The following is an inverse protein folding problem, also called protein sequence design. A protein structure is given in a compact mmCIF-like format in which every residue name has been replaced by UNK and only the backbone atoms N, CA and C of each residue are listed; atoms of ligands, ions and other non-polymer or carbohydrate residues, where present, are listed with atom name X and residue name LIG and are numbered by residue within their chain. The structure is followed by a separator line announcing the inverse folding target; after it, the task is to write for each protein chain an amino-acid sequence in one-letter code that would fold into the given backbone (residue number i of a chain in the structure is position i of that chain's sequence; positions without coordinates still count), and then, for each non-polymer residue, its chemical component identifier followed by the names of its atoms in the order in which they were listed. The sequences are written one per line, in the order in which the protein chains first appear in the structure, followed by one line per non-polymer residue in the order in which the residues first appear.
data_IF_384230915088
#
_entry.id   IF_384230915088
#
_cell.length_a   1.000
_cell.length_b   1.000
_cell.length_c   1.000
_cell.angle_alpha   90.00
_cell.angle_beta   90.00
_cell.angle_gamma   90.00
#
_symmetry.space_group_name_H-M   'P 1'
#
loop_
_entity.id
_entity.type
_entity.pdbx_description
1 polymer ?
#
# COMPACT_ATOMS: atom_id res chain seq x y z
N UNK A 1 32.10 -14.13 7.70
CA UNK A 1 31.25 -13.47 9.20
C UNK A 1 30.59 -11.97 8.40
N UNK A 2 31.48 -11.37 7.93
CA UNK A 2 30.55 -9.67 7.71
C UNK A 2 29.93 -9.76 6.16
N UNK A 3 30.74 -10.63 5.19
CA UNK A 3 30.02 -10.60 3.72
C UNK A 3 29.14 -11.57 4.00
N UNK A 4 28.46 -12.78 4.60
CA UNK A 4 27.25 -13.14 4.62
C UNK A 4 26.14 -12.40 5.63
N UNK A 5 26.56 -11.64 6.09
CA UNK A 5 25.96 -10.56 6.72
C UNK A 5 25.08 -9.71 6.11
N UNK A 6 26.04 -9.24 5.01
CA UNK A 6 26.14 -8.26 3.99
C UNK A 6 24.74 -8.60 2.67
N UNK A 7 25.24 -10.44 2.62
CA UNK A 7 23.96 -10.61 1.66
C UNK A 7 23.04 -10.90 2.42
N UNK A 8 23.09 -11.43 3.63
CA UNK A 8 21.49 -11.66 4.19
C UNK A 8 20.80 -10.35 4.24
N UNK A 9 21.29 -9.09 4.93
CA UNK A 9 20.87 -7.33 4.84
C UNK A 9 20.69 -7.10 3.46
N UNK A 10 21.30 -7.01 2.43
CA UNK A 10 20.73 -7.01 0.76
C UNK A 10 19.59 -7.62 0.52
N UNK A 11 19.63 -9.06 1.23
CA UNK A 11 18.16 -10.05 0.14
C UNK A 11 16.82 -9.97 0.95
N UNK A 12 17.05 -9.13 2.66
CA UNK A 12 15.99 -8.78 2.90
C UNK A 12 15.76 -7.05 3.18
N UNK A 13 16.36 -6.55 2.42
CA UNK A 13 15.75 -5.02 1.84
C UNK A 13 15.15 -5.61 0.13
N UNK A 14 15.57 -6.16 -0.41
CA UNK A 14 15.29 -6.30 -2.01
C UNK A 14 13.77 -6.71 -1.76
N UNK A 15 13.33 -8.40 -0.96
CA UNK A 15 12.25 -8.96 -0.27
C UNK A 15 11.00 -7.94 0.52
N UNK A 16 11.96 -6.90 1.49
CA UNK A 16 11.01 -5.96 1.85
C UNK A 16 10.41 -5.14 0.77
N UNK A 17 11.41 -4.23 0.21
CA UNK A 17 10.94 -3.24 -0.98
C UNK A 17 9.59 -3.84 -1.98
N UNK A 18 10.04 -5.31 -2.17
CA UNK A 18 8.44 -6.03 -3.09
C UNK A 18 7.83 -6.09 -2.68
N UNK A 19 7.69 -6.68 -1.03
CA UNK A 19 6.51 -6.82 -0.19
C UNK A 19 5.94 -5.72 0.29
N UNK A 20 6.63 -4.42 0.06
CA UNK A 20 5.77 -3.06 0.56
C UNK A 20 5.11 -2.96 -0.93
N UNK A 21 5.74 -2.59 -1.86
CA UNK A 21 5.41 -2.37 -3.42
C UNK A 21 3.79 -3.05 -3.95
N UNK A 22 4.30 -4.47 -3.48
CA UNK A 22 3.37 -5.75 -3.99
C UNK A 22 1.71 -4.86 -3.13
N UNK A 23 2.09 -4.92 -1.51
CA UNK A 23 0.85 -4.49 -0.55
C UNK A 23 0.19 -3.31 -0.83
N UNK A 24 1.30 -2.36 -1.67
CA UNK A 24 0.49 -1.00 -2.06
C UNK A 24 -0.40 -1.20 -2.84
N UNK A 25 0.34 -1.77 -4.11
CA UNK A 25 -0.47 -1.97 -5.57
C UNK A 25 -1.89 -3.06 -4.77
N UNK A 26 -1.82 -4.26 -4.63
CA UNK A 26 -3.04 -5.13 -4.55
C UNK A 26 -3.92 -4.18 -3.45
N UNK A 27 -3.54 -3.49 -2.29
CA UNK A 27 -4.36 -2.33 -1.63
C UNK A 27 -5.59 -1.47 -2.90
N UNK A 28 -4.57 -1.17 -3.39
CA UNK A 28 -4.80 0.59 -3.90
C UNK A 28 -5.90 -0.27 -5.51
N UNK A 29 -5.99 -1.66 -5.72
CA UNK A 29 -6.43 -2.24 -6.58
C UNK A 29 -7.78 -2.89 -6.12
N UNK A 30 -7.94 -2.98 -4.75
CA UNK A 30 -8.99 -3.73 -3.94
C UNK A 30 -10.19 -2.80 -3.68
N UNK A 31 -10.85 -2.47 -5.05
CA UNK A 31 -12.33 -2.17 -4.92
C UNK A 31 -13.36 -2.71 -4.11
N UNK A 32 -13.21 -3.73 -3.41
CA UNK A 32 -13.64 -4.25 -2.36
C UNK A 32 -13.90 -4.19 -1.64
N UNK A 33 -13.15 -3.33 -0.81
CA UNK A 33 -12.72 -2.37 0.79
C UNK A 33 -13.61 -1.56 0.50
N UNK A 34 -13.27 -0.34 -0.69
CA UNK A 34 -14.13 0.61 -1.41
C UNK A 34 -15.81 0.65 -1.40
N UNK A 35 -16.08 -0.30 -1.95
CA UNK A 35 -17.16 -0.30 -1.87
C UNK A 35 -17.93 -1.11 -0.30
N UNK A 36 -17.33 -1.66 0.18
CA UNK A 36 -17.40 -1.78 1.55
C UNK A 36 -18.16 -0.67 2.70
N UNK A 37 -17.33 0.43 2.09
CA UNK A 37 -17.41 1.91 2.88
C UNK A 37 -18.27 2.69 2.59
N UNK A 38 -18.53 2.16 0.76
CA UNK A 38 -19.74 3.29 0.19
C UNK A 38 -21.14 2.68 0.70
N UNK A 39 -21.27 1.07 1.06
CA UNK A 39 -22.69 0.79 1.68
C UNK A 39 -22.64 1.10 2.99
N UNK A 40 -21.59 1.16 3.89
CA UNK A 40 -21.48 1.12 5.41
C UNK A 40 -21.67 2.38 5.83
N UNK A 41 -21.42 3.06 5.26
CA UNK A 41 -21.20 4.90 5.58
C UNK A 41 -22.37 5.59 4.25
N UNK A 42 -23.01 5.01 3.70
CA UNK A 42 -24.05 5.73 2.64
C UNK A 42 -22.79 6.55 1.86
N UNK A 43 -21.69 6.63 1.40
CA UNK A 43 -21.03 7.48 1.39
C UNK A 43 -21.18 8.59 -0.48
N UNK A 44 -22.10 7.70 -1.23
CA UNK A 44 -22.90 8.11 -2.06
C UNK A 44 -23.82 9.30 -2.02
N UNK A 45 -24.87 9.51 -0.74
CA UNK A 45 -25.26 10.42 -0.34
C UNK A 45 -24.70 11.48 0.22
N UNK A 46 -23.73 11.31 0.95
CA UNK A 46 -22.68 12.75 0.78
C UNK A 46 -22.42 13.52 0.18
N UNK A 47 -22.29 13.25 -1.23
CA UNK A 47 -22.12 13.83 -2.63
C UNK A 47 -22.94 13.92 -3.72
N UNK A 48 -24.04 13.56 -3.10
CA UNK A 48 -25.45 13.70 -4.04
C UNK A 48 -24.96 12.65 -5.34
N UNK A 49 -24.30 11.42 -5.03
CA UNK A 49 -24.73 10.19 -5.94
C UNK A 49 -25.31 8.91 -5.43
N UNK A 50 -25.70 8.07 -6.43
CA UNK A 50 -26.11 6.70 -6.13
C UNK A 50 -24.45 6.38 -5.62
N UNK A 51 -25.14 4.71 -5.32
CA UNK A 51 -23.60 3.92 -4.95
C UNK A 51 -22.83 3.43 -6.04
N UNK A 52 -24.02 3.21 -6.97
CA UNK A 52 -23.27 2.92 -8.51
C UNK A 52 -22.45 3.70 -9.03
N UNK A 53 -22.81 5.18 -9.03
CA UNK A 53 -22.48 6.30 -9.54
C UNK A 53 -20.91 6.63 -9.14
N UNK A 54 -20.88 6.35 -7.31
CA UNK A 54 -19.72 6.71 -6.77
C UNK A 54 -18.79 5.57 -6.95
N UNK A 55 -19.19 4.22 -7.56
CA UNK A 55 -18.34 3.47 -7.92
C UNK A 55 -17.42 3.51 -8.96
N UNK A 56 -18.58 3.53 -9.68
CA UNK A 56 -17.85 3.89 -11.36
C UNK A 56 -17.00 5.24 -11.01
N UNK A 57 -17.00 6.32 -10.60
CA UNK A 57 -15.99 6.98 -10.30
C UNK A 57 -15.13 6.97 -9.78
N UNK A 58 -15.03 5.97 -8.82
CA UNK A 58 -13.83 5.35 -7.58
C UNK A 58 -13.28 4.71 -9.15
N UNK A 59 -13.75 3.77 -9.67
CA UNK A 59 -12.89 2.88 -10.39
C UNK A 59 -12.37 3.78 -11.82
N UNK A 60 -12.78 4.77 -12.45
CA UNK A 60 -12.41 6.09 -13.29
C UNK A 60 -10.71 6.33 -12.28
N UNK A 61 -10.76 7.16 -11.55
CA UNK A 61 -9.68 7.17 -10.19
C UNK A 61 -9.10 6.40 -10.03
N UNK A 62 -9.48 4.86 -9.91
CA UNK A 62 -8.69 3.85 -9.67
C UNK A 62 -7.66 3.95 -11.13
N UNK A 63 -8.12 3.70 -12.31
CA UNK A 63 -7.57 3.34 -13.52
C UNK A 63 -6.76 4.59 -13.83
N UNK A 64 -6.85 6.18 -13.45
CA UNK A 64 -6.56 7.12 -13.74
C UNK A 64 -5.09 7.35 -12.80
N UNK A 65 -5.03 6.44 -11.36
CA UNK A 65 -3.65 6.63 -10.52
C UNK A 65 -2.83 5.35 -11.22
N UNK A 66 -3.52 4.49 -11.96
CA UNK A 66 -2.73 2.71 -12.30
C UNK A 66 -2.16 3.01 -13.46
N UNK A 67 -2.95 4.06 -15.09
CA UNK A 67 -2.80 3.80 -15.99
C UNK A 67 -1.78 5.24 -16.64
N UNK A 68 -0.50 5.04 -17.01
CA UNK A 68 0.14 6.25 -17.56
C UNK A 68 0.06 6.91 -18.46
N UNK A 69 -0.92 6.80 -19.25
CA UNK A 69 -1.25 7.23 -20.80
C UNK A 69 -3.27 7.91 -20.14
N UNK A 70 -3.26 7.65 -19.14
CA UNK A 70 -4.46 8.67 -18.64
C UNK A 70 -4.23 9.53 -18.25
N UNK A 71 -4.31 10.79 -18.63
CA UNK A 71 -3.69 12.05 -18.02
C UNK A 71 -4.20 13.33 -17.56
N UNK A 72 -5.47 13.03 -17.07
CA UNK A 72 -6.75 14.01 -17.27
C UNK A 72 -7.72 12.71 -16.17
N UNK A 73 -7.88 12.98 -14.80
CA UNK A 73 -9.24 12.27 -14.26
C UNK A 73 -10.49 12.53 -14.66
N UNK A 74 -11.41 11.71 -15.11
CA UNK A 74 -12.72 11.97 -15.00
C UNK A 74 -13.10 11.47 -13.94
N UNK A 75 -14.00 12.90 -13.37
CA UNK A 75 -14.96 12.68 -12.33
C UNK A 75 -16.73 13.31 -12.36
N UNK A 76 -17.42 12.64 -12.23
CA UNK A 76 -18.85 13.74 -12.29
C UNK A 76 -19.04 14.56 -11.03
N UNK A 77 -17.89 14.42 -9.79
CA UNK A 77 -17.90 15.43 -8.62
C UNK A 77 -16.95 16.52 -8.98
N UNK A 78 -17.44 17.66 -8.11
CA UNK A 78 -16.33 18.77 -8.34
C UNK A 78 -15.61 18.92 -8.50
N UNK A 79 -14.47 19.52 -8.88
CA UNK A 79 -12.85 19.06 -8.36
C UNK A 79 -11.90 20.88 -8.49
N UNK A 80 -11.99 21.24 -7.31
CA UNK A 80 -10.47 22.03 -7.56
C UNK A 80 -9.78 21.97 -8.28
N UNK A 81 -8.82 23.29 -8.35
CA UNK A 81 -7.36 23.41 -9.26
C UNK A 81 -6.39 22.61 -8.43
N UNK A 82 -6.15 23.00 -6.78
CA UNK A 82 -5.81 22.35 -6.05
C UNK A 82 -6.29 20.60 -5.74
N UNK A 83 -7.01 20.41 -5.95
CA UNK A 83 -7.81 18.92 -5.58
C UNK A 83 -7.02 17.91 -6.85
N UNK A 84 -6.82 18.54 -7.79
CA UNK A 84 -6.91 18.06 -9.42
C UNK A 84 -5.29 17.77 -9.27
N UNK A 85 -4.64 18.88 -8.81
CA UNK A 85 -3.32 18.72 -8.39
C UNK A 85 -2.26 17.86 -7.40
N UNK A 86 -3.74 17.62 -6.27
CA UNK A 86 -2.99 16.56 -5.41
C UNK A 86 -3.37 15.10 -5.77
N UNK A 87 -4.66 14.88 -6.59
CA UNK A 87 -4.33 13.65 -7.07
C UNK A 87 -3.57 13.35 -8.32
N UNK A 88 -3.18 13.92 -9.26
CA UNK A 88 -2.03 13.97 -10.52
C UNK A 88 -0.05 13.96 -9.63
N UNK A 89 -0.46 14.42 -8.00
CA UNK A 89 0.96 14.05 -7.57
C UNK A 89 0.84 12.80 -6.55
N UNK A 90 -0.46 12.30 -6.37
CA UNK A 90 -0.79 10.36 -6.06
C UNK A 90 -0.26 9.46 -6.99
N UNK A 91 -1.01 10.03 -8.13
CA UNK A 91 -0.54 9.14 -9.04
C UNK A 91 0.82 9.03 -9.93
N UNK A 92 1.27 10.27 -9.71
CA UNK A 92 3.06 9.95 -9.81
C UNK A 92 3.67 9.07 -8.75
N UNK A 93 3.21 9.23 -7.45
CA UNK A 93 3.74 8.35 -6.03
C UNK A 93 3.22 6.79 -6.75
N UNK A 94 1.88 6.23 -7.13
CA UNK A 94 1.43 5.25 -7.34
C UNK A 94 1.85 4.66 -8.87
N UNK A 95 2.64 5.16 -9.86
CA UNK A 95 3.54 4.61 -11.14
C UNK A 95 4.92 4.26 -10.37
N UNK A 96 5.43 5.43 -9.31
CA UNK A 96 6.40 5.25 -9.14
C UNK A 96 6.57 3.47 -7.96
N UNK A 97 4.85 3.65 -7.73
CA UNK A 97 5.51 2.78 -6.79
C UNK A 97 5.40 1.33 -7.43
N UNK A 98 4.72 1.38 -8.90
CA UNK A 98 3.97 0.33 -9.83
C UNK A 98 5.87 -0.82 -10.50
N UNK A 99 6.68 0.99 -11.09
CA UNK A 99 7.94 1.08 -11.60
C UNK A 99 8.82 -0.11 -10.48
N UNK A 100 8.76 0.33 -9.04
CA UNK A 100 9.72 -0.21 -8.04
C UNK A 100 8.52 -1.55 -7.89
N UNK A 101 7.35 -2.05 -8.09
CA UNK A 101 6.92 -3.60 -7.92
C UNK A 101 7.50 -4.39 -9.04
N UNK A 102 7.66 -3.70 -10.10
CA UNK A 102 8.23 -4.37 -11.11
C UNK A 102 9.81 -4.90 -11.47
N UNK A 103 10.88 -3.93 -10.90
CA UNK A 103 11.86 -4.10 -10.38
C UNK A 103 11.90 -4.90 -9.46
N UNK A 104 11.73 -4.49 -8.05
CA UNK A 104 12.11 -5.55 -6.88
C UNK A 104 11.41 -6.28 -6.60
N UNK A 105 9.93 -6.67 -7.49
CA UNK A 105 9.49 -8.24 -7.67
C UNK A 105 10.39 -9.00 -8.49
N UNK A 106 11.06 -9.31 -9.67
CA UNK A 106 11.89 -9.43 -10.47
C UNK A 106 13.01 -9.90 -9.29
N UNK A 107 13.74 -9.22 -8.86
CA UNK A 107 14.79 -9.19 -7.62
C UNK A 107 14.53 -10.27 -6.71
N UNK A 108 13.41 -9.98 -5.92
CA UNK A 108 12.84 -10.54 -4.97
C UNK A 108 12.61 -12.00 -5.22
N UNK A 109 12.01 -12.07 -6.35
CA UNK A 109 11.80 -13.89 -7.27
C UNK A 109 13.29 -14.64 -7.73
N UNK A 110 14.37 -13.69 -7.59
CA UNK A 110 15.65 -14.53 -8.34
C UNK A 110 16.64 -14.73 -6.47
N UNK A 111 16.38 -13.65 -5.79
CA UNK A 111 16.76 -14.00 -4.56
C UNK A 111 16.22 -15.29 -3.51
N UNK A 112 15.27 -15.40 -3.79
CA UNK A 112 14.20 -16.07 -2.97
C UNK A 112 14.02 -17.50 -3.59
N UNK A 113 14.55 -17.15 -4.82
CA UNK A 113 14.35 -18.98 -5.95
C UNK A 113 16.20 -19.51 -5.37
N UNK A 114 16.98 -18.19 -5.55
CA UNK A 114 18.65 -18.75 -5.26
C UNK A 114 18.88 -19.57 -3.35
N UNK A 115 17.98 -18.81 -3.06
CA UNK A 115 18.13 -19.62 -1.28
C UNK A 115 17.28 -20.66 -1.44
N UNK A 116 15.93 -20.63 -1.72
CA UNK A 116 15.14 -22.31 -2.35
C UNK A 116 16.34 -23.13 -2.69
N UNK A 117 17.47 -23.04 -3.66
CA UNK A 117 17.68 -23.90 -4.13
C UNK A 117 18.86 -24.09 -3.33
N UNK A 118 19.66 -23.43 -2.52
CA UNK A 118 21.05 -23.49 -1.85
C UNK A 118 20.48 -23.97 -0.28
N UNK A 119 19.34 -24.46 -0.07
CA UNK A 119 18.36 -24.74 1.06
C UNK A 119 18.87 -23.66 2.62
N UNK A 120 18.74 -22.32 2.05
CA UNK A 120 18.78 -21.40 2.82
C UNK A 120 17.85 -20.67 3.27
N UNK A 121 16.54 -20.57 3.27
CA UNK A 121 15.41 -20.41 3.40
C UNK A 121 15.28 -19.96 4.95
N UNK A 122 15.86 -20.94 6.09
CA UNK A 122 15.85 -20.49 7.01
C UNK A 122 16.58 -19.28 7.49
N UNK A 123 17.38 -19.15 6.61
CA UNK A 123 18.39 -18.03 7.74
C UNK A 123 17.56 -16.64 7.79
N UNK A 124 16.25 -16.78 6.68
CA UNK A 124 15.22 -15.39 6.72
C UNK A 124 14.40 -15.37 7.81
N UNK A 125 14.57 -16.53 8.75
CA UNK A 125 13.02 -16.69 9.68
C UNK A 125 13.56 -15.72 10.89
N UNK A 126 14.84 -15.48 11.40
CA UNK A 126 15.08 -14.58 12.14
C UNK A 126 14.93 -13.03 12.17
N UNK A 127 15.21 -12.82 10.84
CA UNK A 127 15.68 -11.51 10.55
C UNK A 127 13.85 -11.12 10.22
N UNK A 128 12.89 -11.80 9.67
CA UNK A 128 11.83 -11.30 9.52
C UNK A 128 10.65 -11.85 10.92
N UNK A 129 10.79 -12.67 11.86
CA UNK A 129 10.92 -12.11 12.59
C UNK A 129 10.88 -10.97 13.77
N UNK A 130 12.02 -10.54 13.70
CA UNK A 130 12.21 -9.22 13.94
C UNK A 130 11.68 -8.20 13.68
N UNK A 131 11.55 -8.16 12.03
CA UNK A 131 11.10 -7.22 11.37
C UNK A 131 9.14 -7.56 11.38
N UNK A 132 8.65 -8.27 11.71
CA UNK A 132 7.16 -8.46 12.18
C UNK A 132 6.76 -7.64 13.46
N UNK A 133 8.25 -8.02 14.40
CA UNK A 133 7.73 -7.88 16.10
C UNK A 133 7.94 -6.34 15.81
N UNK A 134 8.60 -5.52 15.35
CA UNK A 134 8.96 -4.13 14.80
C UNK A 134 7.60 -3.56 14.44
N UNK A 135 7.13 -4.10 13.39
CA UNK A 135 5.89 -3.83 12.39
C UNK A 135 4.67 -3.82 13.02
N UNK A 136 4.35 -5.07 14.43
CA UNK A 136 3.88 -5.17 15.26
C UNK A 136 3.47 -3.90 16.02
N UNK A 137 4.51 -3.30 16.27
CA UNK A 137 4.33 -2.31 17.30
C UNK A 137 4.35 -1.32 16.71
N UNK A 138 4.40 -0.47 15.65
CA UNK A 138 4.26 0.26 14.66
C UNK A 138 2.70 0.33 14.11
N UNK A 139 2.19 -1.02 13.89
CA UNK A 139 0.80 -0.99 13.88
C UNK A 139 -0.40 -0.36 14.94
N UNK A 140 0.25 -1.04 15.98
CA UNK A 140 -0.40 -0.60 17.13
C UNK A 140 -0.44 0.47 17.51
N UNK A 141 0.75 1.14 17.02
CA UNK A 141 1.02 3.15 17.35
C UNK A 141 0.16 3.49 16.23
N UNK A 142 -0.32 3.42 15.01
CA UNK A 142 -1.07 3.56 14.27
C UNK A 142 -2.55 3.44 14.05
N UNK A 143 -2.99 2.68 14.84
CA UNK A 143 -4.46 2.62 15.02
C UNK A 143 -4.46 3.77 16.45
N UNK A 144 -3.66 3.86 17.49
CA UNK A 144 -4.08 5.26 18.35
C UNK A 144 -3.72 6.38 17.75
N UNK A 145 -3.36 6.62 16.76
CA UNK A 145 -2.77 7.92 16.51
C UNK A 145 -2.70 7.90 14.98
N UNK A 146 -3.89 7.44 14.46
CA UNK A 146 -3.92 7.34 12.50
C UNK A 146 -4.16 9.32 12.01
N UNK A 147 -5.10 9.73 12.64
CA UNK A 147 -5.09 11.34 12.18
C UNK A 147 -4.01 11.99 12.57
N UNK A 148 -3.01 11.50 13.29
CA UNK A 148 -1.98 12.46 13.30
C UNK A 148 -0.94 12.04 12.38
N UNK A 149 -0.81 10.68 12.12
CA UNK A 149 0.08 10.00 11.00
C UNK A 149 -0.52 9.74 9.65
N UNK A 150 -1.75 10.35 9.76
CA UNK A 150 -1.95 10.65 8.30
C UNK A 150 -1.54 12.32 7.56
N UNK A 151 -1.68 13.41 8.56
CA UNK A 151 -1.35 14.01 8.61
C UNK A 151 0.17 14.50 8.21
N UNK A 152 1.59 13.80 9.35
CA UNK A 152 2.68 13.77 8.95
C UNK A 152 2.84 12.46 7.24
N UNK A 153 2.01 11.89 7.07
CA UNK A 153 1.88 11.09 6.11
C UNK A 153 2.23 11.73 4.64
N UNK A 154 0.81 12.87 4.86
CA UNK A 154 0.89 13.97 3.93
C UNK A 154 1.60 15.16 3.70
N UNK A 155 2.49 15.54 4.87
CA UNK A 155 3.45 16.39 4.61
C UNK A 155 4.96 15.68 4.49
N UNK A 156 4.88 15.33 4.91
CA UNK A 156 6.24 14.02 4.48
C UNK A 156 6.48 13.88 2.47
N UNK A 157 5.32 13.53 1.94
CA UNK A 157 5.23 13.13 0.85
C UNK A 157 4.93 14.27 -0.04
N UNK A 158 3.77 15.64 0.21
CA UNK A 158 3.86 16.29 -0.56
C UNK A 158 4.25 17.87 0.58
N UNK A 159 5.22 18.39 -0.80
CA UNK A 159 5.81 19.55 -0.12
C UNK A 159 4.80 21.14 -0.10
N UNK A 160 3.34 20.52 -0.80
CA UNK A 160 2.28 21.58 -1.04
C UNK A 160 1.42 21.34 0.39
N UNK A 161 0.22 22.04 0.05
CA UNK A 161 -1.12 22.05 0.79
C UNK A 161 -2.21 22.14 0.25
N UNK A 162 -1.59 21.43 -1.26
CA UNK A 162 -3.30 21.19 -2.05
C UNK A 162 -3.89 19.78 -1.47
N UNK A 163 -3.57 18.74 -1.06
CA UNK A 163 -3.80 17.84 0.20
C UNK A 163 -5.05 18.06 1.31
N UNK A 164 -5.39 19.69 1.90
CA UNK A 164 -5.90 20.28 2.29
C UNK A 164 -7.42 20.88 1.61
N UNK A 165 -8.56 19.58 1.32
CA UNK A 165 -9.37 19.56 0.59
C UNK A 165 -10.74 20.72 0.76
N UNK A 166 -11.41 21.59 0.60
CA UNK A 166 -12.21 22.61 1.13
C UNK A 166 -14.16 20.96 0.46
N UNK A 167 -14.54 20.87 1.73
CA UNK A 167 -15.47 20.05 1.32
C UNK A 167 -16.69 20.59 0.28
N UNK A 168 -16.95 21.68 -0.02
CA UNK A 168 -17.55 22.49 -0.96
C UNK A 168 -17.26 22.53 -2.44
N UNK A 169 -15.96 22.89 -2.35
CA UNK A 169 -15.05 22.81 -3.88
C UNK A 169 -14.87 21.21 -4.03
N UNK A 170 -14.38 20.32 -3.69
CA UNK A 170 -14.11 19.45 -3.31
C UNK A 170 -13.98 18.19 -2.20
N UNK A 171 -16.06 18.26 -2.62
CA UNK A 171 -16.73 16.59 -2.55
C UNK A 171 -15.90 15.64 -1.86
N UNK A 172 -15.39 15.20 -2.83
CA UNK A 172 -14.06 13.88 -2.72
C UNK A 172 -13.90 13.69 -1.71
N UNK A 173 -13.40 14.63 -0.72
CA UNK A 173 -13.06 14.37 0.74
C UNK A 173 -14.27 13.37 1.67
N UNK A 174 -15.56 14.13 1.53
CA UNK A 174 -16.43 12.83 2.31
C UNK A 174 -16.76 11.64 1.30
N UNK A 175 -15.96 11.33 -0.01
CA UNK A 175 -16.51 10.45 -0.56
C UNK A 175 -15.25 9.32 -0.31
N UNK A 176 -14.19 9.69 0.18
CA UNK A 176 -13.11 9.19 0.36
C UNK A 176 -12.53 9.64 2.19
N UNK A 177 -13.28 8.98 3.16
CA UNK A 177 -13.17 9.57 3.99
C UNK A 177 -12.00 8.82 4.80
N UNK A 178 -11.53 9.71 6.05
CA UNK A 178 -10.17 9.39 7.16
C UNK A 178 -10.37 7.64 7.70
N UNK A 179 -11.54 7.32 7.64
CA UNK A 179 -11.93 5.72 8.25
C UNK A 179 -11.34 4.67 7.04
N UNK A 180 -11.69 5.16 5.49
CA UNK A 180 -11.27 4.83 4.53
C UNK A 180 -9.90 4.15 4.44
N UNK A 181 -8.96 5.34 4.45
CA UNK A 181 -7.58 4.90 4.59
C UNK A 181 -6.87 4.54 5.35
N UNK A 182 -7.25 4.77 6.62
CA UNK A 182 -7.37 3.89 7.99
C UNK A 182 -7.26 2.48 7.48
N UNK A 183 -8.22 1.43 6.94
CA UNK A 183 -8.87 0.54 6.54
C UNK A 183 -7.53 0.06 5.29
N UNK A 184 -7.21 1.15 4.54
CA UNK A 184 -6.28 0.22 3.95
C UNK A 184 -4.59 0.27 3.96
N UNK A 185 -4.19 1.33 5.19
CA UNK A 185 -3.44 1.25 5.83
C UNK A 185 -3.17 -0.02 6.60
N UNK A 186 -3.89 -0.69 7.01
CA UNK A 186 -4.32 -1.68 7.59
C UNK A 186 -4.00 -2.81 6.88
N UNK A 187 -4.56 -3.03 5.80
CA UNK A 187 -4.97 -3.95 4.65
C UNK A 187 -2.97 -3.90 4.56
N UNK A 188 -2.23 -3.03 3.87
CA UNK A 188 -0.77 -3.43 3.60
C UNK A 188 -0.28 -4.07 4.18
N UNK A 189 -0.11 -3.16 5.73
CA UNK A 189 0.46 -4.16 6.81
C UNK A 189 -0.06 -5.70 6.85
N UNK A 190 -1.28 -5.56 6.84
CA UNK A 190 -1.52 -7.38 6.97
C UNK A 190 -1.32 -7.99 5.87
N UNK A 191 -0.93 -7.74 4.44
CA UNK A 191 -0.47 -8.29 3.90
C UNK A 191 1.04 -8.56 3.92
N UNK A 192 1.95 -7.68 4.35
CA UNK A 192 3.13 -7.74 4.71
C UNK A 192 3.36 -8.79 5.86
N UNK A 193 2.08 -8.62 7.05
CA UNK A 193 2.42 -9.50 8.02
C UNK A 193 2.56 -11.58 7.04
N UNK A 194 1.36 -11.43 6.52
CA UNK A 194 1.04 -12.36 5.86
C UNK A 194 2.13 -12.80 5.06
N UNK A 195 2.56 -12.11 4.15
CA UNK A 195 3.79 -12.29 3.66
C UNK A 195 4.96 -12.54 4.33
N UNK A 196 5.60 -12.54 5.46
CA UNK A 196 6.44 -12.69 6.39
C UNK A 196 6.15 -13.76 6.93
N UNK A 197 4.84 -13.90 7.29
CA UNK A 197 4.50 -15.58 7.89
C UNK A 197 5.04 -16.81 7.01
N UNK A 198 4.54 -16.42 5.60
CA UNK A 198 5.18 -17.28 4.77
C UNK A 198 6.40 -17.90 4.46
N UNK A 199 7.41 -16.50 4.68
CA UNK A 199 8.43 -16.61 4.40
C UNK A 199 9.00 -18.00 5.48
N UNK A 200 8.57 -17.31 7.09
CA UNK A 200 9.12 -18.20 8.15
C UNK A 200 8.16 -19.32 8.20
N UNK A 201 7.03 -19.66 7.97
CA UNK A 201 6.57 -21.67 7.34
C UNK A 201 7.46 -21.82 6.47
N UNK A 202 8.08 -21.46 5.09
CA UNK A 202 8.64 -21.75 4.18
C UNK A 202 9.61 -22.68 4.74
N UNK A 203 10.75 -21.31 5.46
CA UNK A 203 11.86 -21.70 5.86
C UNK A 203 12.16 -22.70 6.90
N UNK A 204 10.69 -22.95 8.23
CA UNK A 204 10.99 -24.03 9.03
C UNK A 204 10.43 -25.16 8.21
N UNK A 205 9.76 -25.05 6.88
CA UNK A 205 9.82 -26.49 6.80
C UNK A 205 10.89 -26.98 5.98
N UNK A 206 11.53 -26.10 4.96
CA UNK A 206 12.98 -26.65 4.56
C UNK A 206 13.64 -27.32 5.94
N UNK A 207 13.87 -26.41 7.25
CA UNK A 207 14.72 -27.10 7.83
C UNK A 207 14.36 -28.49 8.63
N UNK A 208 12.93 -28.67 8.30
CA UNK A 208 12.48 -29.96 8.71
C UNK A 208 12.57 -30.98 7.75
N UNK A 209 12.86 -30.71 6.48
CA UNK A 209 13.60 -31.83 5.16
C UNK A 209 14.44 -31.96 5.26
N UNK A 210 15.44 -31.27 6.20
CA UNK A 210 17.12 -31.68 5.76
C UNK A 210 17.62 -32.20 7.25
N UNK A 211 16.53 -32.31 8.13
CA UNK A 211 17.26 -33.27 9.37
C UNK A 211 16.21 -34.82 9.34
#
# INVERSE_FOLDING_TARGET
MKKNNLILLRDMIVIGIAVISLSIFITVNFTGLYHFFVVRDHLGRLVGLSNHELMINYRHLISYLQCGWIHHWQTSLPSSSKGLTHFANVKQLIEFNNVVLIIFGILAEIVIRNRVREHQMWQLILPVKMGLTLLGTFVFILVIAFDRIFILFHEALFRNRDWIFNPQTDPIIKALPESFFEACFLLVFLIWILAGLGLIWYGKHELKKAR
#
